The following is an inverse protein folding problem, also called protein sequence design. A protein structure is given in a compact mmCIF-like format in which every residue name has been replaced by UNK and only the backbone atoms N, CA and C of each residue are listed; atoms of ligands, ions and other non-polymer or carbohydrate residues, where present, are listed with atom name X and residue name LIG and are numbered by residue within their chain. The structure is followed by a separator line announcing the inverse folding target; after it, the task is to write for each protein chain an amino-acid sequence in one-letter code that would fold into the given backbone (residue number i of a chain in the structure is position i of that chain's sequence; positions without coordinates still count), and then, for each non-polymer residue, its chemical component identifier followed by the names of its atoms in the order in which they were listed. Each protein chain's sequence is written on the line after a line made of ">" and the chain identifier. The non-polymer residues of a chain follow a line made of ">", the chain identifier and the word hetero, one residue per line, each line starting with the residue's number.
data_IF_723198015272
#
_entry.id   IF_723198015272
#
_cell.length_a   1.000
_cell.length_b   1.000
_cell.length_c   1.000
_cell.angle_alpha   90.00
_cell.angle_beta   90.00
_cell.angle_gamma   90.00
#
_symmetry.space_group_name_H-M   'P 1'
#
loop_
_entity.id
_entity.type
_entity.pdbx_description
1 polymer ?
#
# COMPACT_ATOMS: atom_id res chain seq x y z
N UNK A 1 17.23 -3.85 0.84
CA UNK A 1 16.09 -2.98 1.91
C UNK A 1 15.35 -1.93 1.39
N UNK A 2 14.31 -1.30 2.18
CA UNK A 2 13.95 -0.47 1.53
C UNK A 2 14.42 1.01 1.21
N UNK A 3 15.62 1.14 2.14
CA UNK A 3 15.93 2.55 1.98
C UNK A 3 17.05 2.03 0.92
N UNK A 4 17.41 1.26 0.19
CA UNK A 4 18.66 0.89 -1.01
C UNK A 4 17.47 0.94 -2.93
N UNK A 5 16.11 0.47 -2.17
CA UNK A 5 15.08 0.19 -3.19
C UNK A 5 14.50 2.04 -3.93
N UNK A 6 13.89 2.09 -2.51
CA UNK A 6 12.94 3.57 -2.65
C UNK A 6 13.94 4.59 -3.48
N UNK A 7 15.19 4.77 -3.34
CA UNK A 7 16.10 6.25 -4.16
C UNK A 7 16.21 5.67 -5.78
N UNK A 8 16.36 4.83 -6.02
CA UNK A 8 16.16 4.31 -7.51
C UNK A 8 14.48 4.36 -8.09
N UNK A 9 13.44 4.26 -7.27
CA UNK A 9 12.65 4.28 -8.17
C UNK A 9 12.16 5.88 -8.47
N UNK A 10 11.54 5.85 -9.98
CA UNK A 10 10.64 6.92 -10.27
C UNK A 10 9.74 7.01 -10.70
N UNK A 11 9.15 8.40 -11.54
CA UNK A 11 8.24 8.86 -11.29
C UNK A 11 7.39 7.38 -12.12
N UNK A 12 6.12 6.76 -11.61
CA UNK A 12 5.33 5.86 -12.26
C UNK A 12 6.10 4.07 -12.46
N UNK A 13 7.22 4.24 -11.19
CA UNK A 13 7.51 2.79 -10.80
C UNK A 13 6.15 2.46 -9.46
N UNK A 14 6.02 1.19 -9.33
CA UNK A 14 5.26 0.92 -8.18
C UNK A 14 5.63 0.47 -7.17
N UNK A 15 5.87 0.87 -6.04
CA UNK A 15 5.93 0.05 -5.18
C UNK A 15 4.92 -0.55 -4.42
N UNK A 16 4.89 -2.25 -4.28
CA UNK A 16 3.64 -2.96 -3.97
C UNK A 16 4.52 -2.97 -2.20
N UNK A 17 3.45 -4.14 -1.21
CA UNK A 17 3.42 -3.65 0.11
C UNK A 17 3.70 -2.81 0.58
N UNK A 18 3.27 -1.50 0.22
CA UNK A 18 3.70 -0.20 0.60
C UNK A 18 3.34 -0.21 2.55
N UNK A 19 2.32 -1.36 2.99
CA UNK A 19 1.97 -1.10 4.61
C UNK A 19 2.00 -2.44 5.31
N UNK A 20 3.33 -2.92 4.68
CA UNK A 20 3.92 -4.05 5.32
C UNK A 20 4.57 -3.66 6.63
N UNK A 21 4.43 -4.97 7.64
CA UNK A 21 4.98 -4.59 8.83
C UNK A 21 6.81 -4.93 8.46
N UNK A 22 7.79 -4.67 10.25
CA UNK A 22 8.78 -4.86 9.87
C UNK A 22 9.08 -6.32 9.23
N UNK A 23 10.36 -6.84 8.78
CA UNK A 23 11.42 -5.48 8.49
C UNK A 23 11.96 -4.71 7.43
N UNK A 24 10.97 -4.26 6.97
CA UNK A 24 11.04 -2.68 5.99
C UNK A 24 9.53 -2.25 6.33
N UNK A 25 9.51 -2.27 7.67
CA UNK A 25 7.76 -1.20 7.84
C UNK A 25 8.44 0.17 7.70
N UNK A 26 7.14 0.86 6.76
CA UNK A 26 7.41 2.57 6.44
C UNK A 26 7.30 3.07 7.36
N UNK A 27 7.11 2.98 8.44
CA UNK A 27 6.98 3.46 9.76
C UNK A 27 8.01 3.35 10.93
N UNK A 28 8.28 4.19 11.88
CA UNK A 28 9.61 3.79 12.85
C UNK A 28 9.19 3.21 14.10
N UNK A 29 8.93 2.24 14.88
CA UNK A 29 8.54 1.80 15.81
C UNK A 29 7.67 2.95 16.56
N UNK A 30 8.07 3.83 16.70
CA UNK A 30 7.22 5.53 17.47
C UNK A 30 5.77 5.23 16.10
N UNK A 31 5.49 4.67 15.13
CA UNK A 31 4.41 5.44 14.21
C UNK A 31 4.59 6.38 13.50
N UNK A 32 5.97 6.31 13.48
CA UNK A 32 5.94 8.47 13.16
C UNK A 32 6.69 7.30 11.18
N UNK A 33 6.19 8.02 10.56
CA UNK A 33 6.15 7.85 8.70
C UNK A 33 7.91 8.02 8.56
N UNK A 34 8.23 7.56 8.12
CA UNK A 34 9.88 7.69 7.41
C UNK A 34 9.85 8.67 6.02
N UNK A 35 10.64 9.50 6.71
CA UNK A 35 10.74 10.06 5.30
C UNK A 35 10.79 9.81 3.95
N UNK A 36 11.60 8.99 3.66
CA UNK A 36 11.83 8.31 2.51
C UNK A 36 10.52 7.70 1.62
N UNK A 37 9.76 7.59 2.18
CA UNK A 37 8.29 7.44 1.76
C UNK A 37 7.68 8.83 1.36
N UNK A 38 7.76 9.46 1.67
CA UNK A 38 7.14 11.17 1.57
C UNK A 38 7.87 11.50 0.18
N UNK A 39 9.33 11.60 0.24
CA UNK A 39 10.18 11.68 -1.06
C UNK A 39 9.99 10.61 -1.71
N UNK A 40 9.62 9.60 -2.13
CA UNK A 40 8.93 8.57 -2.99
C UNK A 40 7.57 8.95 -3.56
N UNK A 41 6.76 9.24 -2.70
CA UNK A 41 5.79 10.01 -3.13
C UNK A 41 6.07 10.97 -3.97
N UNK A 42 6.50 12.02 -3.25
CA UNK A 42 6.60 13.79 -4.42
C UNK A 42 7.20 13.19 -4.89
N UNK A 43 8.18 12.14 -5.48
CA UNK A 43 8.60 11.84 -6.67
C UNK A 43 7.88 11.07 -7.99
N UNK A 44 6.70 10.96 -7.60
CA UNK A 44 5.67 10.06 -8.18
C UNK A 44 5.55 8.45 -8.10
N UNK A 45 6.06 8.04 -7.37
CA UNK A 45 6.37 6.38 -6.79
C UNK A 45 4.69 6.37 -6.53
N UNK A 46 4.25 4.95 -6.99
CA UNK A 46 2.97 4.90 -7.21
C UNK A 46 2.90 3.58 -5.63
N UNK A 47 2.16 3.97 -5.03
CA UNK A 47 1.80 3.08 -3.59
C UNK A 47 0.80 2.03 -3.76
N UNK A 48 1.26 0.63 -3.91
CA UNK A 48 0.10 -0.26 -4.04
C UNK A 48 0.24 -1.46 -2.47
N UNK A 49 -1.29 -1.99 -2.40
CA UNK A 49 -1.55 -2.54 -1.38
C UNK A 49 -0.40 -3.75 -1.08
N UNK A 50 -0.40 -4.79 -2.23
CA UNK A 50 -0.01 -5.72 -2.17
C UNK A 50 -0.47 -6.61 -1.28
N UNK A 51 -1.51 -7.12 -0.70
CA UNK A 51 -2.29 -7.14 0.74
C UNK A 51 -0.93 -8.57 0.94
N UNK A 52 -1.46 -10.03 0.14
CA UNK A 52 -0.71 -11.28 0.74
C UNK A 52 -1.01 -12.00 2.37
N UNK A 53 0.25 -12.98 2.40
CA UNK A 53 0.08 -13.38 3.55
C UNK A 53 0.51 -12.28 4.55
N UNK A 54 1.42 -11.60 4.50
CA UNK A 54 2.41 -10.76 5.78
C UNK A 54 2.54 -9.43 5.06
N UNK A 55 2.23 -8.98 4.04
CA UNK A 55 2.63 -7.19 3.41
C UNK A 55 1.80 -6.19 3.68
N UNK A 56 0.88 -6.50 4.95
CA UNK A 56 -0.16 -5.27 5.06
C UNK A 56 -0.26 -5.38 6.82
N UNK A 57 -0.34 -4.74 7.30
CA UNK A 57 -0.53 -4.14 9.13
C UNK A 57 -1.38 -3.16 9.39
N UNK A 58 -2.31 -3.32 10.10
CA UNK A 58 -3.61 -2.53 10.48
C UNK A 58 -2.84 -1.32 11.11
N UNK A 59 -1.64 -1.40 12.06
CA UNK A 59 -1.33 -0.58 12.77
C UNK A 59 -0.19 0.58 11.62
N UNK A 60 0.39 -0.15 10.70
CA UNK A 60 1.66 0.44 9.75
C UNK A 60 -0.01 1.60 8.96
N UNK A 61 -1.13 0.85 8.30
CA UNK A 61 -2.39 1.60 7.05
C UNK A 61 -2.00 2.65 8.10
N UNK A 62 -2.90 2.45 9.61
CA UNK A 62 -3.49 3.71 10.29
C UNK A 62 -2.90 4.79 10.16
N UNK A 63 -1.18 4.65 10.62
CA UNK A 63 0.17 5.70 10.82
C UNK A 63 0.24 6.54 9.40
N UNK A 64 0.23 5.71 8.07
CA UNK A 64 0.14 6.19 6.73
C UNK A 64 -1.08 6.90 6.31
N UNK A 65 -1.88 6.86 6.90
CA UNK A 65 -3.51 7.19 6.15
C UNK A 65 -3.51 8.37 7.16
N UNK A 66 -2.90 8.73 8.30
CA UNK A 66 -2.90 10.01 9.18
C UNK A 66 -2.36 10.49 8.95
N UNK A 67 -0.85 10.35 8.24
CA UNK A 67 -0.04 11.23 8.18
C UNK A 67 -0.31 11.79 6.07
N UNK A 68 -1.90 11.58 5.64
CA UNK A 68 -2.48 11.55 4.18
C UNK A 68 -1.38 10.67 3.19
N UNK A 69 -1.07 9.35 3.45
CA UNK A 69 0.24 8.61 2.40
C UNK A 69 -1.11 7.46 2.15
N UNK A 70 -1.77 7.58 2.04
CA UNK A 70 -3.02 6.71 1.29
C UNK A 70 -2.48 6.07 -0.04
N UNK A 71 -3.02 4.49 -0.19
CA UNK A 71 -2.18 4.43 -1.24
C UNK A 71 -2.91 4.64 -2.67
N UNK A 72 -2.24 4.29 -4.23
CA UNK A 72 -2.70 4.90 -4.79
C UNK A 72 -3.58 3.60 -5.58
N UNK A 73 -2.95 2.51 -5.47
CA UNK A 73 -3.49 1.42 -5.91
C UNK A 73 -3.97 0.21 -4.72
N UNK A 74 -5.40 -0.72 -4.29
CA UNK A 74 -5.61 -1.38 -4.03
C UNK A 74 -4.99 -3.14 -4.59
N UNK A 75 -4.46 -3.80 -4.56
CA UNK A 75 -4.15 -4.76 -4.92
C UNK A 75 -3.99 -5.97 -3.71
N UNK A 76 -4.47 -7.60 -3.87
CA UNK A 76 -4.55 -8.38 -3.22
C UNK A 76 -3.36 -9.26 -2.48
N UNK A 77 -2.21 -9.19 -3.40
CA UNK A 77 -1.03 -10.50 -3.95
C UNK A 77 -1.65 -11.81 -2.99
N UNK A 78 -2.57 -12.42 -3.82
CA UNK A 78 -3.83 -13.00 -3.88
C UNK A 78 -2.97 -14.61 -3.64
N UNK A 79 -2.89 -15.46 -3.19
CA UNK A 79 -2.17 -16.84 -3.90
C UNK A 79 -2.54 -17.77 -2.81
N UNK A 80 -2.21 -18.95 -2.70
CA UNK A 80 -2.24 -20.64 -2.28
C UNK A 80 -2.17 -20.47 -0.58
N UNK A 81 -1.16 -19.79 -0.36
CA UNK A 81 -1.48 -19.51 1.36
C UNK A 81 -1.89 -18.00 1.69
N UNK A 82 -2.79 -17.52 1.29
CA UNK A 82 -3.60 -16.53 2.00
C UNK A 82 -4.88 -16.09 1.35
N UNK A 83 -5.27 -17.47 -0.02
CA UNK A 83 -5.98 -17.30 -0.18
C UNK A 83 -7.85 -17.52 0.73
N UNK A 84 -7.19 -18.17 1.66
CA UNK A 84 -8.54 -18.56 2.73
C UNK A 84 -7.73 -17.54 4.23
N UNK A 85 -7.19 -16.54 3.87
CA UNK A 85 -6.90 -15.54 4.81
C UNK A 85 -5.47 -15.18 4.79
N UNK A 86 -4.67 -14.13 5.13
CA UNK A 86 -5.75 -12.73 5.59
C UNK A 86 -5.88 -12.22 4.57
N UNK A 87 -5.62 -12.39 3.31
CA UNK A 87 -5.91 -11.81 1.90
C UNK A 87 -7.62 -11.80 1.65
N UNK A 88 -7.67 -13.19 1.14
CA UNK A 88 -8.71 -13.33 0.75
C UNK A 88 -9.18 -13.35 -0.54
N UNK A 89 -9.68 -12.09 -1.30
CA UNK A 89 -10.05 -11.59 -2.04
C UNK A 89 -9.69 -9.76 -2.40
N UNK A 90 -10.26 -9.16 -3.55
CA UNK A 90 -10.26 -8.26 -3.51
C UNK A 90 -10.91 -7.26 -2.72
N UNK A 91 -12.29 -7.97 -2.42
CA UNK A 91 -13.24 -7.02 -2.09
C UNK A 91 -12.62 -6.91 -0.57
N UNK A 92 -12.30 -7.92 0.29
CA UNK A 92 -11.90 -8.25 1.42
C UNK A 92 -10.73 -6.81 2.36
N UNK A 93 -9.82 -6.73 1.02
CA UNK A 93 -8.78 -6.05 0.39
C UNK A 93 -9.49 -4.73 0.78
N UNK A 94 -10.31 -4.55 0.06
CA UNK A 94 -11.20 -2.55 0.09
C UNK A 94 -11.69 -2.50 0.92
N UNK A 95 -12.39 -4.04 1.52
CA UNK A 95 -13.13 -2.94 2.83
C UNK A 95 -11.78 -3.21 4.31
N UNK A 96 -11.28 -3.59 4.33
CA UNK A 96 -10.07 -3.39 5.53
C UNK A 96 -9.25 -1.82 5.18
N UNK A 97 -9.44 -1.28 4.20
CA UNK A 97 -9.11 0.38 4.23
C UNK A 97 -9.78 1.14 3.84
N UNK A 98 -11.36 0.50 3.81
CA UNK A 98 -12.35 1.28 4.09
C UNK A 98 -12.67 1.51 5.36
N UNK A 99 -12.69 0.62 6.17
CA UNK A 99 -12.84 0.17 7.88
C UNK A 99 -11.68 1.21 8.43
N UNK A 100 -10.72 1.51 7.71
CA UNK A 100 -9.56 2.11 8.49
C UNK A 100 -9.46 3.79 7.78
N UNK A 101 -10.95 4.38 7.55
CA UNK A 101 -11.28 5.40 6.85
C UNK A 101 -11.18 5.81 5.98
N UNK A 102 -10.70 4.97 4.33
CA UNK A 102 -10.57 5.76 3.43
C UNK A 102 -11.44 5.80 2.47
N UNK A 103 -11.98 6.58 2.15
CA UNK A 103 -13.46 7.33 1.39
C UNK A 103 -14.17 6.04 0.68
N UNK A 104 -14.92 5.53 0.32
CA UNK A 104 -15.53 4.57 -0.51
C UNK A 104 -15.13 4.91 -1.96
N UNK A 105 -15.11 6.21 -2.65
CA UNK A 105 -14.97 6.74 -4.30
C UNK A 105 -13.75 6.77 -3.62
N UNK A 106 -12.63 6.66 -3.14
CA UNK A 106 -11.07 6.72 -3.44
C UNK A 106 -11.34 5.00 -3.10
N UNK A 107 -11.58 4.05 -2.55
CA UNK A 107 -11.45 2.79 -2.25
C UNK A 107 -11.66 2.48 -3.60
N UNK A 108 -12.62 2.28 -4.25
CA UNK A 108 -12.88 2.11 -6.10
C UNK A 108 -12.11 2.75 -6.48
N UNK A 109 -11.52 3.88 -6.85
CA UNK A 109 -10.01 4.41 -7.70
C UNK A 109 -9.32 3.76 -7.61
N UNK A 110 -8.73 3.37 -6.20
CA UNK A 110 -7.61 2.57 -5.93
C UNK A 110 -7.99 1.27 -6.57
N UNK A 111 -8.96 0.27 -6.60
CA UNK A 111 -9.26 -0.79 -7.83
C UNK A 111 -9.57 -0.67 -8.66
N UNK A 112 -9.77 0.22 -9.69
CA UNK A 112 -10.28 0.16 -10.74
C UNK A 112 -9.37 1.18 -11.47
N UNK A 113 -9.41 2.87 -11.68
CA UNK A 113 -9.13 3.34 -12.60
C UNK A 113 -7.35 3.81 -12.13
N UNK A 114 -7.13 3.97 -11.09
CA UNK A 114 -5.50 3.70 -10.59
C UNK A 114 -4.49 2.38 -11.03
N UNK A 115 -5.08 1.31 -11.01
CA UNK A 115 -4.32 0.24 -11.27
C UNK A 115 -4.42 0.24 -12.99
N UNK A 116 -5.31 0.63 -13.56
CA UNK A 116 -5.37 1.07 -15.17
C UNK A 116 -4.51 1.89 -15.47
N UNK A 117 -4.60 3.02 -15.01
CA UNK A 117 -3.15 3.74 -15.27
C UNK A 117 -2.16 3.52 -14.93
N UNK A 118 -2.01 3.31 -13.83
CA UNK A 118 -0.45 2.18 -13.11
C UNK A 118 -0.08 1.28 -14.13
N UNK A 119 -0.90 0.54 -14.80
CA UNK A 119 -0.35 -0.31 -16.63
C UNK A 119 -0.75 0.02 -17.57
N UNK A 120 -1.00 0.93 -18.09
CA UNK A 120 -1.21 1.82 -19.35
C UNK A 120 -2.14 0.99 -19.99
N UNK A 121 -3.57 0.60 -19.22
CA UNK A 121 -4.83 0.03 -19.73
C UNK A 121 -6.30 0.90 -19.88
#
# INVERSE_FOLDING_TARGET
>A
GRSEVLPRLRRGDILTHCFRPFPNAPVFASGAVRPDMRLARERGVIFDIGHGMGSFDFEVAKAMLAEGLAPDVISSDVHLYCVDGPAFDMLVCMSKLMALGMPLVEVLRAATVNPAQAIAR
#
